data_IF_693020810287
#
_entry.id   IF_693020810287
#
_cell.length_a   1.000
_cell.length_b   1.000
_cell.length_c   1.000
_cell.angle_alpha   90.00
_cell.angle_beta   90.00
_cell.angle_gamma   90.00
#
_symmetry.space_group_name_H-M   'P 1'
#
loop_
_entity.id
_entity.type
_entity.pdbx_description
1 polymer ?
#
# COMPACT_ATOMS: atom_id res chain seq x y z
N UNK A 1 15.76 -27.52 -5.48
CA UNK A 1 16.12 -25.89 -4.75
C UNK A 1 14.90 -25.36 -4.51
N UNK A 2 14.78 -24.97 -3.43
CA UNK A 2 13.77 -24.13 -3.30
C UNK A 2 13.79 -22.64 -3.57
N UNK A 3 13.36 -21.83 -4.58
CA UNK A 3 13.34 -20.92 -5.21
C UNK A 3 12.65 -20.07 -4.35
N UNK A 4 13.93 -19.04 -3.39
CA UNK A 4 13.48 -17.67 -2.62
C UNK A 4 12.52 -16.82 -3.67
N UNK A 5 11.66 -16.90 -3.80
CA UNK A 5 10.26 -16.27 -4.35
C UNK A 5 10.88 -14.79 -2.80
N UNK A 6 11.25 -13.89 -3.37
CA UNK A 6 11.38 -12.80 -2.25
C UNK A 6 9.79 -12.19 -1.74
N UNK A 7 9.81 -12.88 -0.31
CA UNK A 7 8.74 -13.10 -0.25
C UNK A 7 8.10 -11.02 0.66
N UNK A 8 7.79 -10.77 -0.61
CA UNK A 8 7.11 -9.45 -0.17
C UNK A 8 6.51 -9.60 0.83
N UNK A 9 6.37 -8.85 2.23
CA UNK A 9 5.51 -8.50 2.92
C UNK A 9 3.85 -7.44 2.43
N UNK A 10 3.01 -8.59 2.49
CA UNK A 10 2.08 -7.90 1.83
C UNK A 10 1.05 -8.75 0.77
N UNK A 11 2.08 -9.46 0.05
CA UNK A 11 2.12 -10.90 -1.02
C UNK A 11 0.80 -11.71 -0.26
N UNK A 12 1.36 -12.46 0.94
CA UNK A 12 0.43 -13.17 1.38
C UNK A 12 -1.02 -12.53 2.45
N UNK A 13 -0.74 -11.10 2.19
CA UNK A 13 -2.41 -11.22 2.43
C UNK A 13 -3.18 -10.60 1.43
N UNK A 14 -3.00 -10.99 0.36
CA UNK A 14 -4.21 -10.43 -0.83
C UNK A 14 -4.84 -11.58 -1.26
N UNK A 15 -6.17 -10.96 -1.46
CA UNK A 15 -6.77 -11.78 -2.56
C UNK A 15 -6.25 -12.94 -3.48
N UNK A 16 -6.65 -14.21 -3.42
CA UNK A 16 -5.83 -15.28 -4.54
C UNK A 16 -6.05 -14.56 -5.81
N UNK A 17 -4.94 -15.00 -6.42
CA UNK A 17 -5.09 -14.51 -7.95
C UNK A 17 -5.52 -14.88 -9.01
N UNK A 18 -6.32 -13.90 -9.93
CA UNK A 18 -6.86 -14.22 -11.08
C UNK A 18 -6.23 -13.64 -12.23
N UNK A 19 -5.90 -14.44 -13.40
CA UNK A 19 -5.12 -13.92 -14.38
C UNK A 19 -5.18 -12.75 -15.01
N UNK A 20 -6.17 -11.80 -14.57
CA UNK A 20 -6.83 -10.30 -14.65
C UNK A 20 -6.72 -9.36 -14.33
N UNK A 21 -5.73 -9.65 -13.17
CA UNK A 21 -5.31 -8.76 -12.13
C UNK A 21 -3.93 -8.10 -12.80
N UNK A 22 -4.16 -6.59 -13.42
CA UNK A 22 -3.28 -5.51 -13.46
C UNK A 22 -2.60 -5.25 -12.73
N UNK A 23 -1.14 -5.78 -11.97
CA UNK A 23 -0.80 -4.67 -10.77
C UNK A 23 0.01 -3.42 -11.63
N UNK A 24 0.69 -2.48 -10.69
CA UNK A 24 0.96 -1.03 -10.83
C UNK A 24 2.71 -0.67 -11.30
N UNK A 25 2.69 -0.12 -11.65
CA UNK A 25 3.98 0.20 -12.41
C UNK A 25 4.96 0.65 -11.06
N UNK A 26 6.23 0.42 -10.65
CA UNK A 26 6.53 1.29 -9.56
C UNK A 26 6.77 2.86 -9.09
N UNK A 27 6.78 3.37 -10.49
CA UNK A 27 6.21 5.32 -10.34
C UNK A 27 4.83 5.21 -9.55
N UNK A 28 3.64 4.34 -10.20
CA UNK A 28 2.43 4.72 -9.59
C UNK A 28 2.38 3.66 -8.30
N UNK A 29 2.71 2.85 -7.89
CA UNK A 29 2.77 2.31 -6.61
C UNK A 29 3.35 3.69 -5.51
N UNK A 30 4.47 4.31 -5.90
CA UNK A 30 5.48 5.34 -4.87
C UNK A 30 4.10 6.49 -4.90
N UNK A 31 3.48 6.88 -6.02
CA UNK A 31 2.41 8.06 -6.15
C UNK A 31 1.11 7.54 -5.40
N UNK A 32 0.64 6.61 -5.44
CA UNK A 32 0.04 6.03 -4.55
C UNK A 32 0.10 6.16 -2.92
N UNK A 33 1.25 5.53 -2.74
CA UNK A 33 1.72 5.69 -1.34
C UNK A 33 1.99 6.97 -0.61
N UNK A 34 2.10 8.11 -1.53
CA UNK A 34 2.51 9.32 -1.20
C UNK A 34 0.96 10.00 -1.10
N UNK A 35 0.33 10.04 -2.01
CA UNK A 35 -1.07 10.76 -1.74
C UNK A 35 -1.93 10.13 -0.73
N UNK A 36 -2.01 8.57 -0.97
CA UNK A 36 -2.46 8.22 0.11
C UNK A 36 -1.95 8.51 1.79
N UNK A 37 -1.19 8.49 2.37
CA UNK A 37 -0.69 8.51 3.54
C UNK A 37 -0.49 9.75 3.94
N UNK A 38 -0.57 11.15 2.51
CA UNK A 38 -1.06 12.65 3.14
C UNK A 38 -2.41 12.44 3.08
N UNK A 39 -3.84 11.78 2.33
CA UNK A 39 -4.75 11.93 2.78
C UNK A 39 -5.09 11.35 3.93
N UNK A 40 -4.07 10.18 4.56
CA UNK A 40 -4.82 9.74 5.55
C UNK A 40 -4.43 10.41 7.16
N UNK A 41 -2.88 10.98 6.67
CA UNK A 41 -3.03 12.03 8.17
C UNK A 41 -3.53 12.86 8.13
N UNK A 42 -4.19 13.82 6.86
CA UNK A 42 -5.09 14.73 6.86
C UNK A 42 -6.44 14.89 7.33
N UNK A 43 -6.42 13.25 7.45
CA UNK A 43 -7.85 12.83 7.99
C UNK A 43 -7.51 12.62 9.54
N UNK A 44 -6.69 12.39 10.14
CA UNK A 44 -5.83 12.31 11.78
C UNK A 44 -6.03 13.24 12.11
N UNK A 45 -5.68 13.87 11.19
CA UNK A 45 -5.71 15.61 11.97
C UNK A 45 -6.75 16.33 12.11
N UNK A 46 -7.81 15.78 11.28
CA UNK A 46 -9.42 16.46 11.01
C UNK A 46 -9.62 15.53 12.61
N UNK A 47 -10.07 13.83 12.64
CA UNK A 47 -10.40 13.40 13.72
C UNK A 47 -9.93 13.88 15.07
N UNK A 48 -8.40 14.19 15.04
CA UNK A 48 -7.84 14.76 16.81
C UNK A 48 -8.24 16.56 16.88
N UNK A 49 -9.12 17.14 15.84
CA UNK A 49 -9.57 18.44 15.85
C UNK A 49 -11.37 17.88 16.31
N UNK A 50 -12.04 17.27 16.09
CA UNK A 50 -13.19 16.75 15.96
C UNK A 50 -13.21 15.57 17.64
N UNK A 51 -12.39 15.15 18.17
CA UNK A 51 -12.03 15.12 19.40
C UNK A 51 -12.62 16.33 20.19
N UNK A 52 -11.41 17.08 19.96
CA UNK A 52 -11.08 18.37 20.76
C UNK A 52 -12.68 19.18 21.13
N UNK A 53 -13.57 18.92 20.20
CA UNK A 53 -15.37 19.64 19.81
C UNK A 53 -16.00 18.64 20.49
N UNK A 54 -15.45 17.27 21.16
CA UNK A 54 -16.17 16.55 22.15
C UNK A 54 -17.39 15.54 20.99
N UNK A 55 -16.82 15.79 19.88
CA UNK A 55 -17.63 15.31 18.85
C UNK A 55 -17.09 14.08 17.86
N UNK A 56 -17.15 12.58 18.88
CA UNK A 56 -16.94 11.25 18.99
C UNK A 56 -17.05 10.72 18.03
N UNK A 57 -18.45 10.71 17.89
CA UNK A 57 -18.80 9.94 16.61
C UNK A 57 -17.88 10.39 15.13
N UNK A 58 -18.07 11.48 14.85
CA UNK A 58 -17.45 12.30 13.55
C UNK A 58 -15.65 11.67 13.46
N UNK A 59 -15.35 11.90 14.95
CA UNK A 59 -13.86 11.86 15.42
C UNK A 59 -13.23 10.12 14.84
N UNK A 60 -14.30 9.78 15.84
CA UNK A 60 -13.89 8.11 15.27
C UNK A 60 -14.36 7.44 13.93
N UNK A 61 -15.40 7.91 12.95
CA UNK A 61 -15.33 7.84 11.59
C UNK A 61 -14.20 8.28 10.83
N UNK A 62 -13.99 9.44 10.94
CA UNK A 62 -12.25 10.19 10.49
C UNK A 62 -11.37 9.13 10.46
N UNK A 63 -10.92 8.89 12.12
CA UNK A 63 -9.73 8.04 12.59
C UNK A 63 -9.75 6.69 11.41
N UNK A 64 -10.97 6.07 11.79
CA UNK A 64 -10.93 4.64 10.87
C UNK A 64 -10.63 4.77 9.03
N UNK A 65 -11.38 5.90 8.63
CA UNK A 65 -11.75 5.84 7.17
C UNK A 65 -9.79 6.73 6.76
N UNK A 66 -9.54 7.36 7.74
CA UNK A 66 -7.71 7.91 7.59
C UNK A 66 -7.10 6.48 7.71
N UNK A 67 -6.89 5.82 8.60
CA UNK A 67 -6.17 4.50 8.16
C UNK A 67 -6.93 3.45 7.26
N UNK A 68 -7.97 3.41 6.75
CA UNK A 68 -7.95 2.74 5.57
C UNK A 68 -7.02 2.99 4.57
N UNK A 69 -7.34 4.49 4.12
CA UNK A 69 -7.02 5.12 3.48
C UNK A 69 -5.36 5.01 3.20
N UNK A 70 -4.45 5.36 4.46
CA UNK A 70 -3.33 5.18 4.71
C UNK A 70 -2.84 3.81 4.55
N UNK A 71 -3.61 2.46 4.67
CA UNK A 71 -2.87 1.00 4.60
C UNK A 71 -3.56 0.94 2.77
N UNK A 72 -4.23 1.68 2.08
CA UNK A 72 -4.63 1.40 0.27
C UNK A 72 -3.42 0.92 0.19
N UNK A 73 -2.35 2.13 -0.18
CA UNK A 73 -1.24 1.12 -0.88
C UNK A 73 -0.60 -0.13 -1.30
N UNK A 74 -0.95 -0.70 0.07
CA UNK A 74 -0.59 -1.95 0.78
C UNK A 74 -1.27 -3.07 -0.45
N UNK A 75 -2.45 -2.96 -0.73
CA UNK A 75 -3.29 -3.61 -1.62
C UNK A 75 -2.68 -3.63 -3.08
N UNK A 76 -1.82 -2.93 -3.51
CA UNK A 76 -1.38 -2.73 -4.97
C UNK A 76 -0.19 -4.12 -5.34
N UNK A 77 0.11 -4.90 -6.10
CA UNK A 77 0.88 -5.56 -6.47
C UNK A 77 2.28 -4.72 -7.63
N UNK A 78 3.13 -4.93 -7.21
CA UNK A 78 4.21 -3.81 -8.45
C UNK A 78 4.51 -5.25 -9.48
N UNK A 79 4.48 -4.51 -10.62
CA UNK A 79 4.70 -5.60 -11.66
C UNK A 79 5.83 -5.05 -12.16
N UNK A 80 6.81 -6.40 -12.66
CA UNK A 80 8.26 -5.29 -13.12
C UNK A 80 8.97 -5.25 -12.02
N UNK A 81 8.84 -6.30 -11.15
CA UNK A 81 10.05 -6.36 -10.10
C UNK A 81 10.56 -7.78 -10.46
N UNK A 82 10.31 -8.27 -10.97
CA UNK A 82 10.86 -9.77 -11.34
C UNK A 82 11.52 -9.78 -12.81
N UNK A 83 11.67 -8.68 -13.59
CA UNK A 83 12.37 -8.47 -14.32
C UNK A 83 13.97 -7.82 -14.59
N UNK A 84 13.91 -7.19 -13.19
CA UNK A 84 15.19 -6.50 -12.60
C UNK A 84 16.22 -7.22 -11.77
N UNK A 85 15.45 -8.46 -11.30
CA UNK A 85 15.95 -9.49 -10.48
C UNK A 85 16.82 -10.70 -11.71
N UNK A 86 16.10 -10.58 -12.80
CA UNK A 86 17.44 -11.44 -14.15
C UNK A 86 18.31 -11.24 -14.33
N UNK A 87 18.02 -9.71 -14.69
CA UNK A 87 19.34 -8.98 -14.96
C UNK A 87 20.44 -8.31 -14.40
N UNK A 88 20.09 -8.79 -13.01
CA UNK A 88 21.32 -8.82 -12.06
C UNK A 88 21.67 -10.12 -11.91
N UNK A 89 21.07 -11.20 -11.66
CA UNK A 89 22.26 -12.48 -11.67
C UNK A 89 22.73 -12.75 -13.20
N UNK A 90 22.22 -12.14 -14.25
CA UNK A 90 23.07 -12.47 -15.55
C UNK A 90 24.45 -11.17 -15.38
N UNK A 91 24.20 -10.56 -15.09
CA UNK A 91 25.57 -9.17 -15.34
C UNK A 91 26.65 -9.99 -13.51
N UNK A 92 26.34 -10.59 -12.73
CA UNK A 92 27.06 -11.56 -11.38
C UNK A 92 28.19 -12.34 -12.03
N UNK A 93 27.62 -13.02 -13.28
CA UNK A 93 28.49 -14.32 -13.81
C UNK A 93 29.48 -13.94 -14.90
#
# INVERSE_FOLDING_TARGET
>A
MAKTDAQRFGGEFGPVRNKETKGVSLSTFKSLVWTSNIGGLVLVAISLEFFTQANWFWATICLVTGIIIALFPSNYEIVGMEEFEEEKDTEEE
#
